data_IF_815077859170
#
_entry.id   IF_815077859170
#
_cell.length_a   1.000
_cell.length_b   1.000
_cell.length_c   1.000
_cell.angle_alpha   90.00
_cell.angle_beta   90.00
_cell.angle_gamma   90.00
#
_symmetry.space_group_name_H-M   'P 1'
#
loop_
_entity.id
_entity.type
_entity.pdbx_description
1 polymer ?
#
# COMPACT_ATOMS: atom_id res chain seq x y z
N UNK A 1 -23.05 -22.11 -41.79
CA UNK A 1 -21.58 -21.60 -41.64
C UNK A 1 -21.79 -20.50 -40.90
N UNK A 2 -21.63 -20.86 -39.73
CA UNK A 2 -20.67 -20.14 -38.54
C UNK A 2 -20.80 -18.97 -38.12
N UNK A 3 -21.99 -18.63 -37.12
CA UNK A 3 -21.71 -18.06 -35.60
C UNK A 3 -21.14 -17.10 -35.55
N UNK A 4 -21.28 -15.87 -35.63
CA UNK A 4 -20.94 -14.36 -35.51
C UNK A 4 -21.90 -13.32 -34.72
N UNK A 5 -22.47 -13.42 -33.71
CA UNK A 5 -23.46 -12.96 -33.22
C UNK A 5 -23.14 -13.40 -31.55
N UNK A 6 -21.76 -12.82 -31.33
CA UNK A 6 -21.09 -13.22 -30.46
C UNK A 6 -19.96 -11.98 -29.83
N UNK A 7 -19.98 -10.82 -30.15
CA UNK A 7 -18.39 -10.44 -30.38
C UNK A 7 -18.96 -8.98 -29.46
N UNK A 8 -20.13 -8.52 -29.69
CA UNK A 8 -20.19 -6.70 -29.63
C UNK A 8 -20.98 -6.48 -28.63
N UNK A 9 -21.33 -7.08 -27.64
CA UNK A 9 -22.51 -6.83 -26.30
C UNK A 9 -21.54 -7.16 -25.07
N UNK A 10 -20.26 -7.32 -24.57
CA UNK A 10 -19.64 -7.68 -23.41
C UNK A 10 -18.38 -6.66 -23.20
N UNK A 11 -18.45 -5.61 -24.01
CA UNK A 11 -17.89 -4.20 -23.83
C UNK A 11 -17.57 -3.89 -22.70
N UNK A 12 -19.05 -3.42 -22.06
CA UNK A 12 -18.83 -2.20 -20.95
C UNK A 12 -18.78 -2.88 -19.81
N UNK A 13 -18.46 -3.98 -19.00
CA UNK A 13 -18.49 -4.51 -17.63
C UNK A 13 -17.67 -5.00 -17.49
N UNK A 14 -16.04 -5.41 -18.44
CA UNK A 14 -14.96 -6.04 -18.04
C UNK A 14 -13.89 -4.79 -18.05
N UNK A 15 -14.13 -4.34 -18.58
CA UNK A 15 -13.03 -2.79 -18.31
C UNK A 15 -13.48 -2.20 -17.42
N UNK A 16 -14.55 -1.97 -16.48
CA UNK A 16 -14.83 -1.16 -16.00
C UNK A 16 -14.45 -1.62 -14.04
N UNK A 17 -13.84 -3.26 -14.50
CA UNK A 17 -13.49 -3.73 -13.10
C UNK A 17 -12.09 -3.70 -12.88
N UNK A 18 -11.23 -3.19 -13.75
CA UNK A 18 -9.54 -3.38 -13.40
C UNK A 18 -9.08 -1.57 -13.17
N UNK A 19 -9.29 -0.84 -12.81
CA UNK A 19 -9.03 0.52 -12.54
C UNK A 19 -9.61 1.44 -11.76
N UNK A 20 -10.39 0.70 -10.30
CA UNK A 20 -10.00 1.28 -8.95
C UNK A 20 -8.81 1.39 -8.50
N UNK A 21 -7.73 2.68 -8.99
CA UNK A 21 -6.69 3.21 -8.04
C UNK A 21 -6.88 2.77 -6.72
N UNK A 22 -6.75 1.62 -5.66
CA UNK A 22 -7.08 1.88 -4.17
C UNK A 22 -6.17 2.97 -3.84
N UNK A 23 -7.37 4.31 -3.35
CA UNK A 23 -6.55 4.77 -2.54
C UNK A 23 -5.99 4.66 -1.21
N UNK A 24 -4.93 4.72 -1.11
CA UNK A 24 -4.20 4.22 0.45
C UNK A 24 -4.50 4.60 1.15
N UNK A 25 -4.54 3.72 2.29
CA UNK A 25 -5.61 3.98 3.49
C UNK A 25 -4.48 4.76 4.50
N UNK A 26 -4.91 5.69 4.98
CA UNK A 26 -3.67 6.25 5.94
C UNK A 26 -3.61 5.15 6.84
N UNK A 27 -2.70 5.37 7.87
CA UNK A 27 -1.84 4.80 8.61
C UNK A 27 -2.54 4.90 10.36
N UNK A 28 -2.81 3.93 11.09
CA UNK A 28 -2.23 4.44 12.60
C UNK A 28 -1.40 3.41 13.19
N UNK A 29 -1.47 3.72 14.25
CA UNK A 29 -0.14 3.64 15.07
C UNK A 29 0.31 2.09 15.47
N UNK A 30 -1.16 1.53 16.13
CA UNK A 30 -1.79 0.31 15.93
C UNK A 30 -1.31 -0.85 14.98
N UNK A 31 -1.72 -0.29 13.75
CA UNK A 31 -1.47 -0.98 12.44
C UNK A 31 -0.13 -0.85 12.35
N UNK A 32 0.71 -0.04 12.36
CA UNK A 32 2.11 0.40 11.88
C UNK A 32 2.86 -0.98 13.09
N UNK A 33 2.46 -0.76 14.28
CA UNK A 33 3.11 -2.28 15.14
C UNK A 33 2.82 -3.40 14.99
N UNK A 34 1.51 -3.93 14.26
CA UNK A 34 0.91 -5.26 13.53
C UNK A 34 2.29 -5.69 12.59
N UNK A 35 2.48 -4.13 11.55
CA UNK A 35 3.21 -4.70 10.22
C UNK A 35 4.47 -4.75 10.60
N UNK A 36 5.03 -4.09 11.55
CA UNK A 36 6.75 -3.80 12.34
C UNK A 36 6.87 -5.45 12.74
N UNK A 37 6.29 -5.87 13.54
CA UNK A 37 6.17 -7.67 13.97
C UNK A 37 5.73 -8.26 12.93
N UNK A 38 5.10 -8.32 11.75
CA UNK A 38 4.84 -8.63 11.18
C UNK A 38 6.28 -9.75 10.18
N UNK A 39 6.01 -10.60 10.32
CA UNK A 39 7.36 -11.50 9.28
C UNK A 39 7.32 -11.26 7.30
N UNK A 40 5.82 -10.91 7.53
CA UNK A 40 5.08 -10.86 5.83
C UNK A 40 5.10 -9.35 5.91
N UNK A 41 5.92 -9.07 4.35
CA UNK A 41 5.93 -7.32 4.10
C UNK A 41 4.57 -6.69 3.82
N UNK A 42 3.86 -6.14 4.34
CA UNK A 42 3.02 -5.33 3.94
C UNK A 42 3.13 -4.14 2.64
N UNK A 43 2.29 -3.84 1.71
CA UNK A 43 2.45 -2.82 1.22
C UNK A 43 2.45 -1.61 1.60
N UNK A 44 3.31 -0.79 2.08
CA UNK A 44 3.16 0.60 2.82
C UNK A 44 4.17 1.44 2.25
N UNK A 45 3.34 2.68 1.90
CA UNK A 45 4.24 3.93 1.30
C UNK A 45 4.52 4.96 2.02
N UNK A 46 5.75 5.75 1.86
CA UNK A 46 5.82 7.06 2.45
C UNK A 46 6.21 7.76 1.37
N UNK A 47 5.75 9.40 0.83
CA UNK A 47 5.80 9.94 -0.32
C UNK A 47 5.60 9.21 -1.47
N UNK A 48 4.75 8.32 -1.82
CA UNK A 48 4.63 7.04 -2.75
C UNK A 48 5.50 6.40 -3.14
N UNK A 49 6.50 5.93 -2.20
CA UNK A 49 7.68 5.53 -2.42
C UNK A 49 7.66 4.13 -1.37
N UNK A 50 7.87 3.04 -1.48
CA UNK A 50 7.66 1.89 -0.52
C UNK A 50 8.57 1.50 0.26
N UNK A 51 8.18 1.61 2.02
CA UNK A 51 8.72 1.36 2.94
C UNK A 51 9.18 0.42 3.59
N UNK A 52 9.68 -0.16 4.34
CA UNK A 52 9.96 -1.19 5.77
C UNK A 52 9.54 0.01 6.54
N UNK A 53 8.87 -0.64 7.55
CA UNK A 53 8.48 0.20 9.09
C UNK A 53 9.26 -1.12 9.63
N UNK A 54 10.65 -0.19 10.60
CA UNK A 54 11.58 -1.09 11.38
C UNK A 54 11.10 -0.95 12.63
N UNK A 55 10.77 0.09 13.60
CA UNK A 55 10.06 -0.01 14.83
C UNK A 55 9.08 1.27 14.96
N UNK A 56 8.31 1.45 15.40
CA UNK A 56 6.98 2.29 16.10
C UNK A 56 7.06 2.56 17.66
N UNK A 57 6.76 4.13 17.95
CA UNK A 57 7.19 4.40 18.79
C UNK A 57 5.49 5.19 18.85
N UNK A 58 5.16 4.54 20.02
CA UNK A 58 3.51 4.77 20.18
C UNK A 58 3.21 6.29 20.50
N UNK A 59 3.90 6.39 21.60
CA UNK A 59 4.09 7.90 22.48
C UNK A 59 3.94 9.29 21.76
N UNK A 60 5.02 8.85 20.51
CA UNK A 60 5.42 9.92 19.82
C UNK A 60 4.60 10.02 18.66
N UNK A 61 3.58 8.65 18.23
CA UNK A 61 2.89 8.60 17.30
C UNK A 61 3.75 8.91 16.09
N UNK A 62 5.02 7.95 16.06
CA UNK A 62 6.31 8.03 14.99
C UNK A 62 6.67 6.79 14.79
N UNK A 63 7.30 6.44 13.56
CA UNK A 63 7.49 5.30 13.01
C UNK A 63 9.56 5.66 12.79
N UNK A 64 10.12 4.48 13.11
CA UNK A 64 11.39 4.56 12.35
C UNK A 64 11.13 4.10 10.81
N UNK A 65 11.14 4.20 9.52
CA UNK A 65 11.15 3.36 7.97
C UNK A 65 12.51 3.95 7.51
N UNK A 66 12.83 2.81 6.46
CA UNK A 66 13.46 2.87 5.39
C UNK A 66 13.20 2.03 4.16
N UNK A 67 13.97 3.35 3.06
CA UNK A 67 13.25 2.74 1.53
C UNK A 67 13.87 1.31 1.05
N UNK A 68 12.84 0.59 0.48
CA UNK A 68 13.14 -0.55 0.07
C UNK A 68 14.53 -1.11 -0.90
N UNK A 69 14.76 0.21 -1.10
CA UNK A 69 15.87 0.36 -2.33
C UNK A 69 17.19 1.29 -2.17
N UNK A 70 16.76 1.81 -0.50
CA UNK A 70 17.94 2.17 0.20
C UNK A 70 17.68 2.16 1.66
N UNK A 71 18.03 0.30 2.23
CA UNK A 71 17.94 0.33 3.37
C UNK A 71 18.74 1.09 4.88
N UNK A 72 19.35 1.45 4.28
CA UNK A 72 20.65 2.51 5.35
C UNK A 72 19.85 3.56 5.74
N UNK A 73 19.14 3.96 4.31
CA UNK A 73 18.04 5.68 4.29
C UNK A 73 17.27 5.46 5.29
N UNK A 74 17.21 5.54 6.84
CA UNK A 74 16.56 5.37 7.77
C UNK A 74 16.06 6.89 8.21
N UNK A 75 14.72 6.78 8.49
CA UNK A 75 14.03 7.81 8.58
C UNK A 75 13.24 7.84 9.81
N UNK A 76 12.82 8.91 10.73
CA UNK A 76 11.85 8.89 11.33
C UNK A 76 10.58 10.05 11.14
N UNK A 77 9.34 8.93 11.03
CA UNK A 77 7.83 9.80 10.58
C UNK A 77 7.04 9.97 11.48
N UNK A 78 5.88 10.61 10.45
CA UNK A 78 4.30 10.09 11.80
C UNK A 78 4.19 9.34 10.94
N UNK A 79 3.63 8.51 11.95
CA UNK A 79 2.46 7.82 11.50
C UNK A 79 1.24 7.75 10.63
N UNK A 80 0.94 8.93 10.54
CA UNK A 80 -0.63 9.27 10.16
C UNK A 80 -0.16 9.89 8.36
N UNK A 81 1.66 10.19 8.10
CA UNK A 81 1.80 9.75 6.92
C UNK A 81 2.15 8.93 5.82
N UNK A 82 2.17 7.77 6.44
CA UNK A 82 2.02 6.60 5.70
C UNK A 82 0.81 6.05 5.32
N UNK A 83 0.80 5.23 3.83
CA UNK A 83 0.06 4.75 3.59
C UNK A 83 -0.19 3.15 3.20
N UNK A 84 -1.51 2.54 3.16
CA UNK A 84 -1.48 0.76 3.45
C UNK A 84 -2.16 0.92 2.24
N UNK A 85 -1.91 -0.20 1.05
CA UNK A 85 -2.56 -0.24 0.15
C UNK A 85 -3.05 -1.76 -0.01
#
# INVERSE_FOLDING_TARGET
MIRHAYILVKHDKYYERHHQKKAGVLMNTQRAQEIAASPIMANVTYNGERIYIEQVDEQSGTALIHPLHAPNNKQRVAVSSLQEH
#
